data_IF_724169295583
#
_entry.id   IF_724169295583
#
_cell.length_a   1.000
_cell.length_b   1.000
_cell.length_c   1.000
_cell.angle_alpha   90.00
_cell.angle_beta   90.00
_cell.angle_gamma   90.00
#
_symmetry.space_group_name_H-M   'P 1'
#
loop_
_entity.id
_entity.type
_entity.pdbx_description
1 polymer ?
#
# COMPACT_ATOMS: atom_id res chain seq x y z
N UNK A 1 31.15 -17.59 3.58
CA UNK A 1 30.23 -16.00 2.68
C UNK A 1 30.13 -16.69 1.81
N UNK A 2 29.17 -17.33 1.18
CA UNK A 2 29.35 -17.19 -0.28
C UNK A 2 28.56 -15.64 -1.28
N UNK A 3 29.47 -15.75 -2.12
CA UNK A 3 29.08 -14.36 -3.03
C UNK A 3 28.09 -14.43 -4.31
N UNK A 4 27.05 -15.08 -3.90
CA UNK A 4 26.32 -15.72 -4.99
C UNK A 4 24.28 -14.68 -5.46
N UNK A 5 24.69 -13.39 -4.61
CA UNK A 5 23.22 -13.05 -4.50
C UNK A 5 23.84 -11.60 -4.53
N UNK A 6 24.60 -11.06 -5.00
CA UNK A 6 24.33 -9.63 -5.70
C UNK A 6 23.45 -9.39 -6.78
N UNK A 7 22.39 -9.65 -6.81
CA UNK A 7 21.46 -9.01 -7.72
C UNK A 7 21.70 -8.07 -8.68
N UNK A 8 22.51 -8.12 -9.46
CA UNK A 8 22.53 -7.32 -10.58
C UNK A 8 21.48 -6.16 -10.75
N UNK A 9 21.94 -4.99 -9.92
CA UNK A 9 21.02 -3.61 -10.24
C UNK A 9 21.04 -3.22 -11.42
N UNK A 10 19.69 -3.12 -11.84
CA UNK A 10 19.64 -1.61 -13.25
C UNK A 10 21.17 -1.32 -13.64
N UNK A 11 21.53 -1.03 -14.66
CA UNK A 11 22.89 -0.18 -14.74
C UNK A 11 22.22 1.23 -14.78
N UNK A 12 23.56 1.69 -14.34
CA UNK A 12 22.22 3.68 -13.91
C UNK A 12 22.57 3.81 -15.70
N UNK A 13 23.63 3.61 -16.53
CA UNK A 13 23.13 4.46 -17.85
C UNK A 13 21.31 3.56 -18.35
N UNK A 14 21.53 2.72 -18.06
CA UNK A 14 19.92 1.50 -18.82
C UNK A 14 18.72 3.09 -18.16
N UNK A 15 18.95 3.24 -16.69
CA UNK A 15 18.17 3.98 -16.20
C UNK A 15 17.76 5.28 -16.84
N UNK A 16 19.05 6.08 -16.90
CA UNK A 16 19.64 7.10 -17.59
C UNK A 16 18.42 7.27 -18.63
N UNK A 17 18.98 6.96 -19.42
CA UNK A 17 18.25 6.26 -20.91
C UNK A 17 16.60 6.46 -21.06
N UNK A 18 15.91 5.65 -20.03
CA UNK A 18 14.72 5.33 -19.43
C UNK A 18 14.20 7.04 -19.34
N UNK A 19 14.44 7.24 -18.14
CA UNK A 19 14.60 9.01 -17.97
C UNK A 19 14.55 9.88 -19.08
N UNK A 20 14.95 9.84 -20.12
CA UNK A 20 15.70 10.24 -20.99
C UNK A 20 14.51 10.50 -22.16
N UNK A 21 14.18 9.31 -22.38
CA UNK A 21 13.63 8.77 -23.86
C UNK A 21 11.88 8.22 -23.67
N UNK A 22 11.64 7.49 -22.20
CA UNK A 22 10.59 7.09 -22.08
C UNK A 22 9.46 7.76 -20.95
N UNK A 23 10.39 7.99 -19.77
CA UNK A 23 9.82 8.56 -18.86
C UNK A 23 9.07 9.61 -18.77
N UNK A 24 7.46 9.85 -18.90
CA UNK A 24 6.37 10.95 -18.74
C UNK A 24 6.16 11.41 -17.56
N UNK A 25 6.77 13.03 -17.25
CA UNK A 25 6.46 13.31 -15.96
C UNK A 25 4.81 13.47 -15.81
N UNK A 26 3.98 13.46 -16.49
CA UNK A 26 2.45 13.84 -16.68
C UNK A 26 1.78 12.71 -15.96
N UNK A 27 2.03 11.65 -16.01
CA UNK A 27 2.01 10.54 -14.78
C UNK A 27 2.40 11.21 -13.12
N UNK A 28 3.17 11.77 -12.76
CA UNK A 28 3.28 12.09 -11.75
C UNK A 28 2.91 13.15 -11.74
N UNK A 29 2.64 14.45 -11.94
CA UNK A 29 2.07 15.26 -12.41
C UNK A 29 0.52 15.38 -12.18
N UNK A 30 -0.07 14.42 -12.36
CA UNK A 30 -1.30 13.69 -12.72
C UNK A 30 -2.02 13.26 -11.30
N UNK A 31 -0.80 12.68 -10.22
CA UNK A 31 -0.65 12.37 -8.59
C UNK A 31 -0.22 13.58 -7.45
N UNK A 32 0.33 14.04 -8.13
CA UNK A 32 1.04 15.43 -7.09
C UNK A 32 0.44 17.15 -7.55
N UNK A 33 -0.25 16.88 -8.65
CA UNK A 33 -0.50 18.45 -8.88
C UNK A 33 0.65 19.06 -9.81
N UNK A 34 0.03 20.22 -10.63
CA UNK A 34 1.16 21.07 -11.22
C UNK A 34 1.69 22.30 -10.93
N UNK A 35 0.24 22.74 -10.36
CA UNK A 35 0.19 23.90 -9.41
C UNK A 35 1.00 24.31 -8.54
N UNK A 36 1.88 22.95 -7.74
CA UNK A 36 2.64 23.33 -6.92
C UNK A 36 4.13 22.87 -6.88
N UNK A 37 4.77 22.77 -8.02
CA UNK A 37 5.66 21.88 -8.55
C UNK A 37 6.81 22.32 -8.08
N UNK A 38 6.91 23.39 -8.70
CA UNK A 38 7.94 24.36 -8.03
C UNK A 38 8.75 24.51 -6.84
N UNK A 39 7.34 24.05 -5.45
CA UNK A 39 7.81 24.38 -4.60
C UNK A 39 8.28 23.19 -3.58
N UNK A 40 7.97 21.63 -4.50
CA UNK A 40 8.18 20.43 -4.20
C UNK A 40 9.01 19.85 -3.86
N UNK A 41 9.57 19.40 -2.75
CA UNK A 41 10.49 18.27 -2.07
C UNK A 41 10.68 17.36 -2.95
N UNK A 42 11.93 17.06 -3.61
CA UNK A 42 12.42 16.02 -4.24
C UNK A 42 13.71 15.19 -2.88
N UNK A 43 13.98 14.09 -3.34
CA UNK A 43 14.58 13.01 -2.75
C UNK A 43 15.34 12.20 -3.23
N UNK A 44 16.96 11.62 -3.20
CA UNK A 44 17.13 10.55 -4.05
C UNK A 44 18.41 9.88 -3.49
N UNK A 45 18.09 8.54 -4.17
CA UNK A 45 19.33 7.99 -3.33
C UNK A 45 20.12 7.51 -4.62
N UNK A 46 21.90 8.31 -4.29
CA UNK A 46 22.89 7.98 -5.44
C UNK A 46 23.30 6.50 -5.30
N UNK A 47 23.94 6.33 -6.65
CA UNK A 47 24.85 5.28 -6.49
C UNK A 47 25.78 4.61 -5.83
N UNK A 48 26.03 5.83 -5.51
CA UNK A 48 27.45 5.65 -4.02
C UNK A 48 26.94 5.81 -2.57
N UNK A 49 25.25 5.49 -2.50
CA UNK A 49 24.56 5.44 -1.16
C UNK A 49 24.05 6.46 -1.06
N UNK A 50 24.48 7.43 -1.21
CA UNK A 50 23.92 8.66 -1.08
C UNK A 50 23.04 9.05 -0.97
N UNK A 51 22.37 9.81 -0.03
CA UNK A 51 20.78 9.87 0.22
C UNK A 51 20.89 11.57 0.14
N UNK A 52 20.28 12.31 -0.98
CA UNK A 52 19.96 13.79 -0.88
C UNK A 52 18.53 14.09 -1.11
N UNK A 53 18.48 14.83 0.06
CA UNK A 53 16.61 15.72 0.84
C UNK A 53 16.87 17.61 -0.02
N UNK A 54 15.58 18.00 0.14
CA UNK A 54 15.75 19.26 0.02
C UNK A 54 16.22 19.96 -1.62
N UNK A 55 15.73 18.87 -2.27
CA UNK A 55 16.12 19.81 -3.84
C UNK A 55 14.39 20.20 -4.26
N UNK A 56 14.25 21.26 -5.17
CA UNK A 56 13.33 21.61 -5.81
C UNK A 56 13.62 21.64 -6.73
N UNK A 57 12.95 21.71 -8.27
CA UNK A 57 12.44 22.04 -9.63
C UNK A 57 11.70 22.67 -10.30
N UNK A 58 11.68 23.81 -11.00
CA UNK A 58 11.14 25.07 -11.48
C UNK A 58 10.14 24.17 -12.24
N UNK A 59 10.46 23.53 -13.57
CA UNK A 59 9.55 22.33 -14.34
C UNK A 59 9.39 20.75 -14.30
N UNK A 60 9.04 20.55 -14.52
CA UNK A 60 8.98 18.55 -14.70
C UNK A 60 9.86 18.41 -15.58
N UNK A 61 10.38 19.10 -16.74
CA UNK A 61 11.39 18.84 -17.73
C UNK A 61 12.61 18.96 -16.82
N UNK A 62 12.84 20.22 -15.70
CA UNK A 62 14.28 20.06 -15.10
C UNK A 62 14.50 18.73 -13.81
N UNK A 63 13.34 18.28 -13.66
CA UNK A 63 13.40 16.62 -13.38
C UNK A 63 13.91 15.62 -14.08
N UNK A 64 13.30 15.74 -15.31
CA UNK A 64 13.24 14.32 -16.17
C UNK A 64 15.11 14.59 -16.48
N UNK A 65 15.53 16.23 -16.68
CA UNK A 65 16.81 16.01 -17.03
C UNK A 65 17.78 15.84 -15.85
N UNK A 66 17.66 16.05 -14.64
CA UNK A 66 18.21 16.08 -13.81
C UNK A 66 18.30 14.22 -13.33
N UNK A 67 17.00 13.31 -13.49
CA UNK A 67 16.80 11.97 -13.32
C UNK A 67 17.52 11.40 -14.33
N UNK A 68 17.82 12.26 -15.85
CA UNK A 68 18.44 11.51 -16.83
C UNK A 68 20.07 11.54 -16.96
N UNK A 69 20.61 12.88 -16.26
CA UNK A 69 22.09 13.02 -16.12
C UNK A 69 22.74 12.44 -14.76
N UNK A 70 22.05 12.31 -13.37
CA UNK A 70 22.56 11.96 -12.32
C UNK A 70 22.66 10.50 -12.35
N UNK A 71 23.46 9.50 -11.50
CA UNK A 71 23.46 8.30 -10.97
C UNK A 71 22.28 8.59 -10.31
N UNK A 72 21.26 8.27 -10.20
CA UNK A 72 19.92 7.31 -9.88
C UNK A 72 19.49 6.64 -9.32
N UNK A 73 20.10 5.93 -7.99
CA UNK A 73 19.18 4.79 -8.10
C UNK A 73 17.97 4.34 -7.67
N UNK A 74 17.22 5.66 -6.46
CA UNK A 74 15.76 5.59 -6.48
C UNK A 74 15.17 7.25 -5.96
N UNK A 75 14.38 7.77 -6.81
CA UNK A 75 13.98 8.81 -6.60
C UNK A 75 12.30 8.71 -5.73
N UNK A 76 12.06 9.88 -4.84
CA UNK A 76 11.50 10.21 -4.25
C UNK A 76 10.86 11.36 -4.32
N UNK A 77 9.67 11.90 -3.72
CA UNK A 77 8.50 12.59 -3.61
C UNK A 77 8.52 13.34 -2.36
N UNK A 78 8.19 14.57 -2.45
CA UNK A 78 7.54 14.94 -0.60
C UNK A 78 6.46 15.98 -0.74
N UNK A 79 6.40 16.88 0.56
CA UNK A 79 5.54 17.80 0.54
C UNK A 79 5.68 19.06 -0.28
N UNK A 80 4.84 19.82 -0.23
CA UNK A 80 4.72 21.03 -0.78
C UNK A 80 5.24 22.16 0.52
N UNK A 81 6.36 22.58 0.07
CA UNK A 81 6.22 24.30 0.91
C UNK A 81 6.02 25.79 0.83
N UNK A 82 6.00 26.85 1.72
CA UNK A 82 5.94 27.93 1.49
C UNK A 82 7.13 28.33 0.04
N UNK A 83 7.80 28.05 0.12
CA UNK A 83 8.95 28.21 -0.42
C UNK A 83 9.78 27.13 -1.46
N UNK A 84 10.21 27.08 -2.27
CA UNK A 84 11.25 25.94 -3.14
C UNK A 84 12.39 25.33 -1.72
N UNK A 85 12.30 24.32 -1.48
CA UNK A 85 13.60 23.25 -0.52
C UNK A 85 15.17 23.72 -1.29
N UNK A 86 16.03 23.85 -0.98
CA UNK A 86 17.24 23.83 -1.26
C UNK A 86 17.68 23.67 -0.33
N UNK A 87 19.24 23.03 -0.30
CA UNK A 87 20.19 22.81 0.33
C UNK A 87 20.28 23.95 1.24
N UNK A 88 20.75 25.34 1.11
CA UNK A 88 20.63 26.08 2.62
C UNK A 88 19.28 26.78 3.09
N UNK A 89 18.17 26.39 2.33
CA UNK A 89 17.22 26.61 3.05
C UNK A 89 16.08 25.20 3.13
N UNK A 90 16.46 24.52 4.27
CA UNK A 90 15.74 22.95 4.33
C UNK A 90 14.35 23.27 4.57
N UNK A 91 13.71 21.77 4.63
CA UNK A 91 12.56 21.42 5.03
C UNK A 91 11.92 21.78 6.45
N UNK A 92 13.01 22.03 7.33
CA UNK A 92 12.96 21.88 8.77
C UNK A 92 12.93 23.44 8.32
N UNK A 93 13.31 24.22 7.99
CA UNK A 93 13.34 26.17 7.84
C UNK A 93 11.90 26.15 7.14
N UNK A 94 11.35 25.57 6.36
CA UNK A 94 10.09 26.30 5.39
C UNK A 94 8.85 25.69 6.17
N UNK A 95 8.08 26.92 5.90
CA UNK A 95 6.77 26.39 6.57
C UNK A 95 6.01 25.36 5.59
N UNK A 96 5.93 24.47 5.61
CA UNK A 96 5.38 22.81 5.07
C UNK A 96 3.28 23.86 4.97
N UNK A 97 3.33 23.53 3.60
CA UNK A 97 2.17 23.70 3.02
C UNK A 97 0.72 22.78 2.89
N UNK A 98 1.16 21.49 2.24
CA UNK A 98 0.50 20.45 2.17
C UNK A 98 1.24 19.28 1.31
N UNK A 99 0.73 18.12 1.89
CA UNK A 99 1.18 16.58 1.05
C UNK A 99 0.21 15.89 0.86
N UNK A 100 -0.14 15.15 -0.38
CA UNK A 100 -1.18 14.37 0.10
C UNK A 100 -0.44 13.13 0.85
N UNK A 101 -2.08 12.48 1.24
CA UNK A 101 -2.33 12.01 2.66
C UNK A 101 -2.16 10.21 1.67
N UNK A 102 -0.72 9.99 1.77
CA UNK A 102 -0.32 9.01 1.42
C UNK A 102 -0.67 7.22 2.27
N UNK A 103 -0.75 6.27 1.53
CA UNK A 103 -0.72 5.04 2.08
C UNK A 103 0.64 4.07 1.95
N UNK A 104 1.21 3.38 2.46
CA UNK A 104 2.17 2.30 2.04
C UNK A 104 1.52 1.12 2.59
N UNK A 105 2.11 0.08 1.73
CA UNK A 105 1.22 -1.13 2.15
C UNK A 105 2.61 -2.16 1.38
N UNK A 106 3.26 -2.73 2.35
CA UNK A 106 4.25 -4.17 2.12
C UNK A 106 3.68 -5.56 2.41
N UNK A 107 3.86 -6.47 1.51
CA UNK A 107 3.89 -7.88 1.65
C UNK A 107 4.57 -7.70 3.10
N UNK A 108 5.63 -7.56 3.62
CA UNK A 108 6.49 -8.06 4.19
C UNK A 108 5.56 -7.83 5.83
N UNK A 109 4.41 -6.75 5.89
CA UNK A 109 3.73 -6.59 7.44
C UNK A 109 3.01 -7.56 7.48
N UNK A 110 2.85 -8.39 6.66
CA UNK A 110 2.40 -9.91 6.84
C UNK A 110 2.87 -11.16 6.96
N UNK A 111 4.71 -11.12 7.06
CA UNK A 111 5.43 -12.15 7.23
C UNK A 111 4.76 -13.21 8.29
N UNK A 112 4.14 -12.50 9.53
CA UNK A 112 4.00 -13.54 10.48
C UNK A 112 2.69 -14.03 10.56
N UNK A 113 1.75 -14.22 9.38
CA UNK A 113 0.71 -14.26 8.91
C UNK A 113 0.64 -15.20 7.51
N UNK A 114 2.05 -15.02 6.92
CA UNK A 114 1.81 -15.83 5.79
C UNK A 114 1.98 -17.72 5.97
N UNK A 115 0.90 -17.83 5.84
CA UNK A 115 0.58 -19.68 5.78
C UNK A 115 0.88 -20.34 4.30
N UNK A 116 1.16 -19.53 3.55
CA UNK A 116 1.45 -20.43 2.11
C UNK A 116 3.20 -21.20 2.14
N UNK A 117 3.88 -21.08 2.90
CA UNK A 117 5.55 -21.64 2.82
C UNK A 117 6.01 -20.31 2.14
N UNK A 118 5.66 -19.13 1.77
CA UNK A 118 6.58 -18.14 1.71
C UNK A 118 7.44 -17.78 2.32
N UNK A 119 8.86 -17.05 2.30
CA UNK A 119 9.52 -16.91 3.31
C UNK A 119 10.19 -15.37 2.47
N UNK A 120 10.18 -14.66 3.71
CA UNK A 120 11.32 -13.39 3.63
C UNK A 120 11.06 -12.15 2.21
N UNK A 121 12.04 -12.05 1.33
CA UNK A 121 11.37 -10.67 0.62
C UNK A 121 11.47 -10.90 -0.50
N UNK A 122 11.79 -12.26 -0.69
CA UNK A 122 11.59 -12.78 -2.42
C UNK A 122 10.62 -13.10 -2.48
N UNK A 123 9.77 -14.18 -2.06
CA UNK A 123 8.93 -15.38 -2.30
C UNK A 123 7.36 -14.70 -1.89
N UNK A 124 6.38 -14.62 -2.89
CA UNK A 124 4.86 -14.86 -2.87
C UNK A 124 4.32 -15.68 -3.49
N UNK A 125 3.56 -16.05 -3.36
CA UNK A 125 2.03 -16.87 -4.50
C UNK A 125 0.91 -15.63 -4.53
N UNK A 126 -0.06 -16.18 -5.31
CA UNK A 126 -1.27 -15.83 -5.55
C UNK A 126 -2.16 -15.53 -4.01
N UNK A 127 -1.30 -16.40 -3.18
CA UNK A 127 -2.25 -16.10 -1.56
C UNK A 127 -2.12 -15.17 -0.79
N UNK A 128 -0.63 -15.11 -0.54
CA UNK A 128 0.11 -14.21 -0.12
C UNK A 128 0.05 -12.71 -0.75
N UNK A 129 0.16 -12.75 -2.29
CA UNK A 129 -0.19 -11.38 -2.64
C UNK A 129 -1.51 -11.14 -2.83
N UNK A 130 -2.36 -11.87 -2.70
CA UNK A 130 -4.13 -11.34 -2.07
C UNK A 130 -4.35 -10.31 -0.69
N UNK A 131 -2.93 -10.39 -0.01
CA UNK A 131 -3.11 -10.00 1.14
C UNK A 131 -3.50 -8.27 0.71
N UNK A 132 -2.25 -8.19 0.40
CA UNK A 132 -2.17 -6.94 -0.07
C UNK A 132 -3.06 -5.83 -1.10
N UNK A 133 -3.83 -7.09 -1.77
CA UNK A 133 -4.42 -6.88 -3.18
C UNK A 133 -6.07 -5.98 -1.91
N UNK A 134 -6.64 -7.36 -1.24
CA UNK A 134 -7.31 -7.17 -0.36
C UNK A 134 -7.20 -5.69 0.85
N UNK A 135 -5.86 -5.26 1.31
CA UNK A 135 -5.89 -4.46 1.84
C UNK A 135 -6.30 -3.07 1.37
N UNK A 136 -5.42 -3.06 -0.01
CA UNK A 136 -5.94 -1.82 -1.01
C UNK A 136 -7.39 -2.04 -1.11
N UNK A 137 -8.13 -3.03 -1.82
CA UNK A 137 -9.31 -2.37 -2.01
C UNK A 137 -10.02 -2.05 -0.88
N UNK A 138 -10.00 -3.07 0.03
CA UNK A 138 -10.13 -2.25 1.60
C UNK A 138 -10.36 -0.99 1.94
N UNK A 139 -9.05 -0.35 1.56
CA UNK A 139 -9.01 1.41 2.58
C UNK A 139 -9.74 1.83 1.00
N UNK A 140 -9.13 1.59 0.03
CA UNK A 140 -10.17 2.40 -0.86
C UNK A 140 -11.51 2.91 -1.46
N UNK A 141 -12.13 1.41 -0.73
CA UNK A 141 -13.92 1.47 -0.25
C UNK A 141 -13.81 2.46 1.15
N UNK A 142 -13.05 1.83 2.32
CA UNK A 142 -13.19 2.79 3.18
C UNK A 142 -13.14 4.38 3.38
N UNK A 143 -12.00 4.58 2.66
CA UNK A 143 -11.86 6.25 2.05
C UNK A 143 -12.78 6.66 1.75
N UNK A 144 -13.37 6.29 0.63
CA UNK A 144 -14.73 6.57 -0.41
C UNK A 144 -16.00 6.50 0.64
N UNK A 145 -16.14 5.69 1.40
CA UNK A 145 -17.30 5.24 2.10
C UNK A 145 -17.65 6.41 3.61
N UNK A 146 -16.16 6.23 4.30
CA UNK A 146 -16.25 6.70 5.32
C UNK A 146 -15.52 8.14 5.85
N UNK A 147 -14.70 8.52 4.52
CA UNK A 147 -13.99 9.92 4.68
C UNK A 147 -14.90 10.79 3.71
N UNK A 148 -15.41 10.28 2.75
CA UNK A 148 -15.71 10.97 1.33
C UNK A 148 -14.96 11.33 0.46
N UNK A 149 -13.42 10.72 0.27
CA UNK A 149 -12.63 11.02 -0.40
C UNK A 149 -13.04 10.35 -2.22
N UNK A 150 -12.45 11.69 -3.00
CA UNK A 150 -13.04 11.10 -4.43
C UNK A 150 -12.13 10.95 -5.36
N UNK A 151 -10.64 11.49 -4.62
CA UNK A 151 -9.57 11.34 -5.98
C UNK A 151 -8.39 10.54 -4.89
N UNK A 152 -9.12 8.83 -4.89
CA UNK A 152 -7.79 7.96 -4.08
C UNK A 152 -6.99 7.00 -5.49
N UNK A 153 -5.38 7.16 -6.03
CA UNK A 153 -5.04 6.76 -6.75
C UNK A 153 -4.15 5.60 -5.91
N UNK A 154 -4.34 4.55 -6.53
CA UNK A 154 -3.30 3.30 -5.97
C UNK A 154 -1.71 3.00 -7.25
N UNK A 155 -0.82 2.65 -6.19
CA UNK A 155 0.57 2.82 -7.34
C UNK A 155 1.26 1.85 -7.31
N UNK A 156 1.34 0.66 -7.94
CA UNK A 156 2.65 -0.16 -7.18
C UNK A 156 3.85 -0.17 -7.02
N UNK A 157 4.70 -0.60 -6.05
CA UNK A 157 5.47 -0.29 -5.37
C UNK A 157 7.12 -0.26 -6.20
N UNK A 158 6.40 -1.08 -7.22
CA UNK A 158 7.66 -1.95 -8.10
C UNK A 158 7.87 -2.95 -7.74
N UNK A 159 7.91 -3.87 -6.43
CA UNK A 159 8.08 -4.78 -5.98
C UNK A 159 6.95 -5.71 -5.30
N UNK A 160 6.58 -5.56 -4.18
CA UNK A 160 5.45 -6.27 -3.49
C UNK A 160 4.41 -5.66 -2.69
N UNK A 161 4.16 -4.52 -2.74
CA UNK A 161 3.40 -3.62 -1.96
C UNK A 161 2.74 -2.42 -3.36
N UNK A 162 1.50 -1.62 -2.53
CA UNK A 162 0.74 -0.06 -3.54
C UNK A 162 1.15 0.68 -2.27
N UNK A 163 1.24 1.70 -2.85
CA UNK A 163 0.87 3.28 -2.72
C UNK A 163 -0.21 3.72 -2.72
N UNK A 164 -0.72 4.02 -1.86
CA UNK A 164 -1.98 5.14 -2.33
C UNK A 164 -2.08 6.06 -2.00
N UNK A 165 -2.57 7.01 -2.39
CA UNK A 165 -2.82 8.62 -2.72
C UNK A 165 -3.73 9.40 -2.87
N UNK A 166 -4.23 9.82 -1.74
CA UNK A 166 -5.44 11.18 -1.40
C UNK A 166 -5.02 12.58 -2.23
N UNK A 167 -5.65 12.64 -3.15
CA UNK A 167 -5.72 14.30 -3.96
C UNK A 167 -6.45 14.84 -3.20
N UNK A 168 -7.17 14.49 -3.05
CA UNK A 168 -8.47 15.63 -2.24
C UNK A 168 -7.88 16.98 -1.81
N UNK A 169 -8.20 18.17 -2.07
CA UNK A 169 -7.36 18.93 -0.98
C UNK A 169 -7.23 18.79 0.32
N UNK A 170 -8.50 18.96 0.79
CA UNK A 170 -8.65 18.63 2.52
C UNK A 170 -8.01 17.90 3.01
N UNK A 171 -7.58 16.63 2.25
CA UNK A 171 -6.54 15.50 2.62
C UNK A 171 -5.26 15.89 2.50
N UNK A 172 -4.84 17.18 1.50
CA UNK A 172 -3.42 17.63 1.65
C UNK A 172 -2.93 18.03 2.92
N UNK A 173 -4.32 19.17 3.36
CA UNK A 173 -3.88 20.40 4.44
C UNK A 173 -3.90 19.70 5.84
N UNK A 174 -4.27 18.17 5.85
CA UNK A 174 -4.29 17.39 7.44
C UNK A 174 -2.78 17.71 8.30
N UNK A 175 -3.66 18.19 9.30
CA UNK A 175 -2.31 18.02 10.14
C UNK A 175 -2.01 16.77 10.76
N UNK A 176 -0.26 16.40 10.96
CA UNK A 176 -0.10 15.42 11.90
C UNK A 176 -1.11 14.50 12.86
N UNK A 177 -2.06 15.20 13.18
CA UNK A 177 -2.58 15.01 14.76
C UNK A 177 -3.90 14.17 13.85
N UNK A 178 -4.64 14.90 12.71
CA UNK A 178 -5.91 14.72 12.38
C UNK A 178 -5.72 13.14 11.66
N UNK A 179 -3.91 13.34 10.80
CA UNK A 179 -3.69 12.11 9.91
C UNK A 179 -3.13 10.90 11.14
N UNK A 180 -3.04 10.82 11.93
CA UNK A 180 -2.84 9.51 12.95
C UNK A 180 -4.36 9.65 13.57
N UNK A 181 -5.26 10.67 13.99
CA UNK A 181 -7.03 10.32 14.09
C UNK A 181 -7.59 9.30 12.83
N UNK A 182 -7.24 9.48 11.80
CA UNK A 182 -7.90 8.49 11.12
C UNK A 182 -6.68 6.98 10.70
N UNK A 183 -5.54 7.35 10.79
CA UNK A 183 -4.87 6.32 10.43
C UNK A 183 -5.17 5.57 12.13
N UNK A 184 -5.28 5.87 12.99
CA UNK A 184 -6.26 4.98 14.36
C UNK A 184 -7.81 4.35 13.39
N UNK A 185 -8.49 5.21 13.10
CA UNK A 185 -9.39 4.73 12.71
C UNK A 185 -9.65 3.37 11.73
N UNK A 186 -8.22 3.56 10.98
CA UNK A 186 -8.43 2.45 10.05
C UNK A 186 -7.46 1.60 10.60
N UNK A 187 -7.17 1.82 11.52
CA UNK A 187 -6.12 0.62 12.13
C UNK A 187 -6.89 -0.50 13.15
N UNK A 188 -6.77 -1.72 12.85
CA UNK A 188 -7.43 -1.99 13.59
C UNK A 188 -6.74 -3.19 14.34
N UNK A 189 -5.69 -3.58 13.89
CA UNK A 189 -4.62 -4.24 14.43
C UNK A 189 -3.17 -3.50 15.42
N UNK A 190 -3.10 -3.81 16.68
CA UNK A 190 -2.35 -2.84 17.70
C UNK A 190 -1.00 -3.45 17.73
N UNK A 191 -0.01 -3.37 17.19
CA UNK A 191 1.65 -3.96 17.06
C UNK A 191 2.37 -3.31 18.28
N UNK A 192 1.90 -2.64 19.53
CA UNK A 192 3.06 -2.17 20.81
C UNK A 192 4.06 -3.68 20.74
N UNK A 193 3.39 -4.71 20.61
CA UNK A 193 4.25 -6.03 21.20
C UNK A 193 4.37 -7.25 20.58
N UNK A 194 3.85 -6.87 19.25
CA UNK A 194 3.60 -7.98 18.13
C UNK A 194 2.62 -9.20 18.68
N UNK A 195 1.84 -8.81 19.10
CA UNK A 195 0.65 -9.80 19.73
C UNK A 195 -0.64 -9.47 19.14
N UNK A 196 -0.94 -9.00 17.81
CA UNK A 196 -1.87 -8.79 16.77
C UNK A 196 -3.15 -8.12 17.74
N UNK A 197 -3.03 -7.55 18.86
CA UNK A 197 -4.09 -7.18 19.39
C UNK A 197 -5.16 -6.55 18.61
N UNK A 198 -6.32 -6.77 18.47
CA UNK A 198 -7.84 -6.53 18.02
C UNK A 198 -8.64 -5.90 18.52
N UNK A 199 -9.08 -4.74 18.08
CA UNK A 199 -10.13 -3.68 18.78
C UNK A 199 -11.11 -4.22 18.65
N UNK A 200 -12.07 -4.70 20.33
CA UNK A 200 -12.90 -5.46 20.23
C UNK A 200 -14.30 -5.51 19.74
N UNK A 201 -14.96 -3.87 20.04
CA UNK A 201 -15.64 -3.20 20.36
C UNK A 201 -16.56 -2.89 19.06
N UNK A 202 -16.19 -3.46 18.20
CA UNK A 202 -17.26 -3.13 16.83
C UNK A 202 -18.70 -3.37 16.55
N UNK A 203 -19.40 -3.70 17.63
CA UNK A 203 -20.76 -4.10 18.16
C UNK A 203 -22.06 -2.71 17.76
N UNK A 204 -21.40 -1.73 17.63
CA UNK A 204 -21.86 -0.48 17.18
C UNK A 204 -21.38 -0.28 15.89
N UNK A 205 -20.43 -0.36 15.14
CA UNK A 205 -20.13 0.03 13.73
C UNK A 205 -20.38 -0.98 12.76
N UNK A 206 -21.73 -1.04 12.57
CA UNK A 206 -22.26 -2.38 11.92
C UNK A 206 -22.36 -2.00 10.53
N UNK A 207 -22.05 -0.92 10.09
CA UNK A 207 -21.36 -0.67 8.26
C UNK A 207 -19.73 -1.09 8.26
N UNK A 208 -18.88 -0.44 8.96
CA UNK A 208 -17.44 -1.28 9.30
C UNK A 208 -17.62 -2.60 9.04
N UNK A 209 -17.87 -3.23 10.19
CA UNK A 209 -18.09 -4.73 10.47
C UNK A 209 -18.80 -5.34 8.71
N UNK A 210 -19.34 -4.95 8.39
CA UNK A 210 -19.98 -5.58 7.13
C UNK A 210 -19.48 -5.46 6.23
N UNK A 211 -18.64 -4.20 6.39
CA UNK A 211 -17.53 -4.28 4.80
C UNK A 211 -16.49 -5.17 5.22
N UNK A 212 -15.84 -5.19 6.70
CA UNK A 212 -15.20 -6.49 6.81
C UNK A 212 -15.43 -7.53 6.54
N UNK A 213 -16.25 -7.56 7.05
CA UNK A 213 -16.77 -9.20 6.72
C UNK A 213 -17.22 -9.47 5.40
N UNK A 214 -17.80 -8.41 4.56
CA UNK A 214 -17.64 -8.83 2.95
C UNK A 214 -16.65 -8.76 2.69
N UNK A 215 -15.42 -8.05 2.89
CA UNK A 215 -14.51 -7.59 1.63
C UNK A 215 -13.45 -8.44 2.40
N UNK A 216 -12.84 -8.66 3.72
CA UNK A 216 -11.75 -9.58 4.25
C UNK A 216 -12.00 -10.86 4.89
N UNK A 217 -13.65 -10.78 5.62
CA UNK A 217 -13.50 -12.35 6.05
C UNK A 217 -14.03 -13.58 5.00
N UNK A 218 -14.48 -12.63 3.97
CA UNK A 218 -15.11 -13.60 2.85
C UNK A 218 -13.98 -14.23 2.06
N UNK A 219 -12.57 -13.23 2.18
CA UNK A 219 -11.43 -14.01 0.98
C UNK A 219 -10.93 -14.45 1.84
N UNK A 220 -10.49 -14.56 3.41
CA UNK A 220 -9.98 -14.77 4.08
C UNK A 220 -10.55 -16.51 4.47
N UNK A 221 -11.82 -16.75 4.31
CA UNK A 221 -12.59 -18.19 4.09
C UNK A 221 -12.37 -18.67 2.77
N UNK A 222 -12.44 -18.00 1.44
CA UNK A 222 -12.00 -18.41 0.53
C UNK A 222 -10.52 -18.76 0.33
N UNK A 223 -9.78 -18.44 0.70
CA UNK A 223 -8.32 -19.24 1.13
C UNK A 223 -7.87 -20.02 1.96
N UNK A 224 -8.92 -20.59 2.96
CA UNK A 224 -8.84 -21.63 4.26
C UNK A 224 -8.96 -22.43 3.47
N UNK A 225 -8.56 -23.85 4.02
CA UNK A 225 -8.86 -24.96 3.71
C UNK A 225 -9.88 -26.00 4.69
N UNK A 226 -10.40 -26.99 4.36
CA UNK A 226 -10.97 -27.75 5.43
C UNK A 226 -10.30 -28.09 6.88
N UNK A 227 -9.11 -28.44 6.34
CA UNK A 227 -8.34 -28.59 7.44
C UNK A 227 -7.54 -28.06 8.41
N UNK A 228 -7.80 -26.65 8.24
CA UNK A 228 -7.69 -24.93 8.83
C UNK A 228 -9.18 -24.88 9.70
N UNK A 229 -10.24 -24.63 9.23
CA UNK A 229 -11.63 -24.62 9.57
C UNK A 229 -12.25 -25.43 10.70
N UNK A 230 -11.44 -27.16 10.51
CA UNK A 230 -11.64 -27.99 11.56
C UNK A 230 -10.90 -28.07 13.03
N UNK A 231 -10.01 -27.34 12.74
CA UNK A 231 -8.78 -26.87 13.93
C UNK A 231 -9.34 -25.57 14.41
N UNK A 232 -8.82 -25.54 15.74
CA UNK A 232 -8.83 -24.42 16.36
C UNK A 232 -8.51 -23.26 15.85
N UNK A 233 -8.68 -21.66 15.73
CA UNK A 233 -9.67 -22.03 17.17
C UNK A 233 -11.10 -22.27 16.19
N UNK A 234 -11.62 -22.50 14.72
CA UNK A 234 -12.42 -22.22 14.23
C UNK A 234 -13.74 -23.41 14.27
N UNK A 235 -13.21 -24.80 14.54
CA UNK A 235 -13.95 -25.90 15.12
C UNK A 235 -14.85 -26.55 13.88
N UNK A 236 -15.45 -25.89 13.05
CA UNK A 236 -16.44 -26.11 12.04
C UNK A 236 -16.87 -27.50 11.53
N UNK A 237 -17.64 -27.86 11.82
CA UNK A 237 -18.93 -29.38 11.35
C UNK A 237 -18.67 -29.49 10.23
N UNK A 238 -18.34 -30.39 9.40
CA UNK A 238 -18.85 -30.55 7.87
C UNK A 238 -20.26 -29.98 7.55
N UNK A 239 -21.09 -29.46 8.18
CA UNK A 239 -22.19 -28.99 7.62
C UNK A 239 -22.02 -27.08 7.69
N UNK A 240 -21.34 -26.49 8.69
CA UNK A 240 -21.03 -25.47 8.60
C UNK A 240 -20.39 -25.39 7.59
N UNK A 241 -18.82 -26.09 6.84
CA UNK A 241 -17.97 -25.71 6.05
C UNK A 241 -19.04 -26.34 4.33
N UNK A 242 -19.86 -27.12 4.43
CA UNK A 242 -20.61 -27.40 3.49
C UNK A 242 -21.54 -25.43 3.18
N UNK A 243 -22.07 -25.21 4.42
CA UNK A 243 -22.62 -24.00 4.34
C UNK A 243 -22.12 -23.05 3.78
N UNK A 244 -20.74 -22.95 4.41
CA UNK A 244 -19.89 -21.56 4.50
C UNK A 244 -19.44 -21.52 2.58
N UNK A 245 -19.17 -22.81 2.06
CA UNK A 245 -18.41 -22.84 0.65
C UNK A 245 -20.21 -22.48 -0.32
N UNK A 246 -21.10 -23.01 0.16
CA UNK A 246 -22.37 -22.96 -0.68
C UNK A 246 -22.56 -21.53 -0.89
N UNK A 247 -22.45 -20.84 0.10
CA UNK A 247 -22.59 -19.24 0.36
C UNK A 247 -21.43 -18.57 -0.66
N UNK A 248 -20.15 -18.48 -0.05
CA UNK A 248 -19.49 -18.50 -0.80
C UNK A 248 -19.58 -18.54 -2.20
N UNK A 249 -19.72 -20.22 -3.24
CA UNK A 249 -19.84 -19.99 -4.49
C UNK A 249 -21.28 -19.12 -5.09
N UNK A 250 -22.36 -19.01 -4.38
CA UNK A 250 -23.37 -18.41 -5.36
C UNK A 250 -23.38 -16.54 -4.44
N UNK A 251 -23.47 -16.65 -3.26
CA UNK A 251 -23.96 -15.36 -3.04
C UNK A 251 -24.81 -14.38 -3.06
N UNK A 252 -25.67 -15.41 -2.97
CA UNK A 252 -27.41 -15.28 -2.30
C UNK A 252 -27.67 -14.26 -1.40
N UNK A 253 -26.69 -13.84 -0.30
CA UNK A 253 -26.70 -12.94 0.68
C UNK A 253 -25.77 -11.99 1.41
N UNK A 254 -25.55 -11.34 1.82
CA UNK A 254 -24.63 -10.29 2.72
C UNK A 254 -24.04 -11.33 3.57
N UNK A 255 -22.47 -11.60 3.35
CA UNK A 255 -21.30 -12.18 4.26
C UNK A 255 -21.50 -12.26 5.60
N UNK A 256 -22.32 -10.90 5.87
CA UNK A 256 -22.33 -10.71 7.28
C UNK A 256 -23.37 -11.76 7.95
N UNK A 257 -24.49 -11.56 7.42
CA UNK A 257 -25.58 -12.96 7.42
C UNK A 257 -25.32 -14.40 7.37
N UNK A 258 -24.66 -14.42 6.70
CA UNK A 258 -23.76 -15.88 6.35
C UNK A 258 -22.84 -16.31 7.35
N UNK A 259 -22.31 -15.52 8.03
CA UNK A 259 -21.34 -15.74 9.20
C UNK A 259 -22.22 -15.37 10.36
N UNK A 260 -23.17 -14.90 10.52
CA UNK A 260 -24.04 -14.69 11.87
C UNK A 260 -24.76 -16.26 12.00
N UNK A 261 -25.32 -16.77 10.61
CA UNK A 261 -25.67 -17.84 10.93
C UNK A 261 -25.05 -19.51 11.27
N UNK A 262 -23.92 -19.48 10.68
CA UNK A 262 -22.86 -20.25 10.65
C UNK A 262 -22.50 -20.12 12.43
N UNK A 263 -22.16 -19.17 12.63
CA UNK A 263 -21.44 -19.44 13.83
C UNK A 263 -22.66 -18.59 14.85
N UNK A 264 -23.73 -19.20 15.69
CA UNK A 264 -24.99 -18.83 16.58
C UNK A 264 -24.06 -18.24 17.83
N UNK A 265 -23.30 -18.38 18.47
CA UNK A 265 -22.87 -17.86 19.58
C UNK A 265 -21.59 -16.69 19.61
N UNK A 266 -21.95 -16.10 20.07
CA UNK A 266 -20.87 -14.61 20.20
C UNK A 266 -19.71 -14.81 20.50
N UNK A 267 -19.35 -15.31 21.20
CA UNK A 267 -17.61 -15.60 21.71
C UNK A 267 -17.23 -16.62 20.15
N UNK A 268 -17.52 -17.36 20.14
CA UNK A 268 -17.13 -18.16 18.79
C UNK A 268 -17.18 -17.06 17.37
N UNK A 269 -18.31 -16.07 17.04
CA UNK A 269 -17.95 -15.10 16.24
C UNK A 269 -16.84 -14.08 16.52
N UNK A 270 -16.82 -13.38 17.96
CA UNK A 270 -16.04 -12.78 18.40
C UNK A 270 -14.06 -13.38 18.11
N UNK A 271 -14.15 -14.43 18.50
CA UNK A 271 -12.95 -15.21 18.45
C UNK A 271 -12.15 -15.18 16.81
N UNK A 272 -13.13 -15.54 15.79
CA UNK A 272 -12.83 -15.85 15.08
C UNK A 272 -12.69 -15.09 14.23
N UNK A 273 -13.81 -13.58 14.36
CA UNK A 273 -13.64 -12.19 13.86
C UNK A 273 -12.31 -11.69 14.28
N UNK A 274 -11.67 -11.97 15.52
CA UNK A 274 -10.39 -11.43 15.52
C UNK A 274 -9.15 -12.33 14.36
N UNK A 275 -9.37 -13.46 14.44
CA UNK A 275 -8.83 -14.16 13.84
C UNK A 275 -8.54 -13.74 12.48
N UNK A 276 -9.57 -13.44 11.55
CA UNK A 276 -9.88 -12.80 10.58
C UNK A 276 -8.87 -11.61 10.46
N UNK A 277 -9.49 -10.75 11.71
CA UNK A 277 -8.56 -9.04 11.22
C UNK A 277 -6.41 -9.45 11.37
N UNK A 278 -6.68 -10.33 12.68
CA UNK A 278 -5.12 -10.56 12.29
C UNK A 278 -4.27 -10.98 11.53
N UNK A 279 -5.08 -12.08 10.85
CA UNK A 279 -4.38 -12.87 9.38
C UNK A 279 -4.47 -11.70 7.97
N UNK A 280 -5.53 -11.15 8.05
CA UNK A 280 -6.00 -10.51 6.69
C UNK A 280 -6.41 -8.98 6.63
N UNK A 281 -6.80 -8.35 7.38
CA UNK A 281 -6.75 -7.14 7.91
C UNK A 281 -6.06 -6.17 7.13
N UNK A 282 -5.89 -4.89 6.54
CA UNK A 282 -4.78 -4.06 5.92
C UNK A 282 -3.79 -3.85 7.24
N UNK A 283 -2.95 -4.12 6.65
CA UNK A 283 -1.14 -3.35 7.77
C UNK A 283 -0.64 -1.91 6.87
N UNK A 284 -1.14 -1.30 7.76
CA UNK A 284 -0.48 0.18 7.06
C UNK A 284 0.88 0.40 7.83
N UNK A 285 1.93 1.19 6.84
CA UNK A 285 2.93 1.94 7.44
C UNK A 285 2.48 3.46 8.03
N UNK A 286 2.63 3.24 9.60
CA UNK A 286 1.95 4.48 10.38
C UNK A 286 2.52 5.37 9.51
N UNK A 287 3.88 5.81 9.60
CA UNK A 287 5.13 6.90 9.75
C UNK A 287 4.77 7.25 8.48
N UNK A 288 4.75 6.60 6.97
CA UNK A 288 3.85 6.96 5.99
C UNK A 288 2.91 7.92 5.69
N UNK A 289 1.98 7.51 6.43
CA UNK A 289 0.75 7.97 6.35
C UNK A 289 0.64 9.81 7.21
N UNK A 290 1.48 9.29 8.91
CA UNK A 290 1.30 10.20 9.65
C UNK A 290 1.96 11.51 9.36
N UNK A 291 3.10 11.41 9.24
CA UNK A 291 4.57 12.76 8.84
C UNK A 291 4.15 12.92 8.12
N UNK A 292 4.05 14.53 8.25
CA UNK A 292 3.53 15.73 7.02
C UNK A 292 4.84 16.19 5.82
N UNK A 293 5.89 15.59 6.33
CA UNK A 293 7.38 15.81 5.34
C UNK A 293 7.49 14.66 4.75
N UNK A 294 6.81 12.97 5.26
CA UNK A 294 7.37 11.88 4.87
C UNK A 294 8.03 12.30 2.97
N UNK A 295 8.75 11.19 2.50
CA UNK A 295 8.81 11.73 1.04
C UNK A 295 8.48 10.06 0.72
N UNK A 296 7.49 9.24 -0.48
CA UNK A 296 7.32 8.37 -1.01
C UNK A 296 8.06 8.33 -2.72
N UNK A 297 8.22 6.83 -3.08
CA UNK A 297 8.73 6.81 -4.57
C UNK A 297 8.05 7.40 -5.24
N UNK A 298 8.48 7.64 -6.44
CA UNK A 298 8.14 8.89 -7.45
C UNK A 298 7.21 7.61 -8.31
N UNK A 299 5.47 7.79 -8.38
CA UNK A 299 4.97 7.04 -9.31
C UNK A 299 6.07 7.12 -10.98
N UNK A 300 6.13 5.88 -11.40
CA UNK A 300 6.72 5.94 -13.07
C UNK A 300 8.33 5.79 -12.69
N UNK A 301 8.62 6.02 -11.82
CA UNK A 301 9.99 5.47 -11.34
C UNK A 301 10.31 3.81 -10.96
N UNK A 302 12.15 3.87 -11.45
CA UNK A 302 12.39 2.49 -11.40
C UNK A 302 12.04 1.69 -10.20
N UNK A 303 12.40 0.61 -9.88
CA UNK A 303 12.68 -0.10 -8.94
C UNK A 303 13.90 -0.57 -9.32
N UNK A 304 15.38 -0.24 -8.39
CA UNK A 304 16.79 -0.91 -8.53
C UNK A 304 17.06 -1.93 -8.73
N UNK A 305 16.40 -2.57 -8.22
CA UNK A 305 16.78 -4.02 -8.13
C UNK A 305 16.15 -5.25 -8.48
N UNK A 306 15.16 -4.59 -9.55
CA UNK A 306 14.32 -5.75 -10.32
C UNK A 306 13.94 -4.60 -11.55
N UNK A 307 14.03 -3.88 -12.30
CA UNK A 307 13.57 -2.93 -13.35
C UNK A 307 12.42 -2.74 -13.20
N UNK A 308 11.02 -3.22 -12.30
CA UNK A 308 10.28 -3.26 -12.59
C UNK A 308 9.43 -1.26 -12.04
N UNK A 309 8.61 -0.67 -13.13
CA UNK A 309 8.10 0.84 -12.56
C UNK A 309 6.86 0.44 -11.84
N UNK A 310 7.16 1.87 -11.28
CA UNK A 310 6.15 1.92 -10.07
C UNK A 310 4.89 2.62 -11.12
N UNK A 311 4.48 2.02 -11.75
CA UNK A 311 2.66 2.22 -12.31
C UNK A 311 1.78 2.05 -11.47
N UNK A 312 0.87 3.09 -11.77
CA UNK A 312 -1.12 3.08 -11.55
C UNK A 312 -1.31 1.76 -11.74
N UNK A 313 -2.63 1.90 -10.45
CA UNK A 313 -3.01 0.39 -11.03
C UNK A 313 -4.10 0.73 -10.58
N UNK A 314 -5.29 -0.13 -11.56
CA UNK A 314 -6.75 0.32 -11.57
C UNK A 314 -7.17 -0.70 -10.37
N UNK A 315 -7.34 0.14 -9.43
CA UNK A 315 -8.23 -0.43 -8.24
C UNK A 315 -9.30 -1.70 -8.15
N UNK A 316 -10.18 -1.34 -9.10
CA UNK A 316 -11.23 -1.84 -9.49
C UNK A 316 -10.81 -3.27 -10.12
N UNK A 317 -9.54 -3.81 -10.79
CA UNK A 317 -8.99 -4.79 -11.04
C UNK A 317 -7.92 -5.18 -10.42
N UNK A 318 -7.84 -4.62 -9.56
CA UNK A 318 -6.79 -4.89 -7.98
C UNK A 318 -6.35 -6.45 -7.86
N UNK A 319 -6.94 -7.51 -7.93
CA UNK A 319 -6.84 -8.50 -7.50
C UNK A 319 -6.49 -9.93 -9.04
N UNK A 320 -6.88 -8.80 -9.78
CA UNK A 320 -5.93 -9.25 -11.23
C UNK A 320 -4.58 -8.78 -11.85
N UNK A 321 -4.18 -7.92 -10.79
CA UNK A 321 -2.42 -7.02 -11.07
C UNK A 321 -1.64 -8.17 -10.07
N UNK A 322 -1.07 -8.64 -10.56
CA UNK A 322 0.64 -9.33 -9.78
C UNK A 322 1.62 -8.28 -10.39
N UNK A 323 2.46 -8.31 -9.30
CA UNK A 323 3.99 -7.86 -9.73
C UNK A 323 4.50 -8.06 -11.32
N UNK A 324 4.39 -9.28 -11.54
CA UNK A 324 5.17 -9.66 -13.13
C UNK A 324 4.13 -8.33 -14.29
N UNK A 325 2.53 -8.17 -13.53
CA UNK A 325 2.32 -7.76 -14.42
C UNK A 325 3.09 -5.75 -14.91
N UNK A 326 3.55 -5.67 -14.21
CA UNK A 326 4.27 -4.59 -14.02
C UNK A 326 5.34 -4.52 -15.48
N UNK A 327 5.10 -3.17 -15.84
CA UNK A 327 6.39 -2.33 -17.07
C UNK A 327 7.56 -2.78 -16.20
N UNK A 328 8.34 -3.64 -17.26
CA UNK A 328 10.33 -2.98 -16.71
C UNK A 328 10.78 -2.21 -17.62
N UNK A 329 11.58 -1.69 -17.44
CA UNK A 329 12.62 -0.75 -18.12
C UNK A 329 13.24 -1.28 -19.39
N UNK A 330 13.56 -2.82 -19.21
CA UNK A 330 13.97 -3.13 -20.43
C UNK A 330 12.62 -3.65 -21.36
N UNK A 331 11.84 -4.02 -21.62
CA UNK A 331 10.03 -3.77 -22.48
C UNK A 331 10.00 -2.40 -22.90
N UNK A 332 10.51 -1.08 -22.33
CA UNK A 332 10.01 0.19 -22.33
C UNK A 332 11.36 0.68 -23.29
N UNK A 333 12.18 -0.11 -23.11
CA UNK A 333 13.37 0.59 -24.05
C UNK A 333 13.84 -0.42 -25.05
N UNK A 334 13.35 -1.60 -25.13
CA UNK A 334 13.21 -2.08 -26.53
C UNK A 334 12.51 -1.59 -27.87
#
# INVERSE_FOLDING_TARGET
MTPENEKLKVPIKLSQKYYREVFDPAELISIIGLSTFYKREFAFLLEDGNFVRNISFKTSDDLVKFLAKNPIRRSYVGAVYETPPTKNNTIQKIKWISREFCFDLDLNDYDLVRGCGCQGKEQYCTVCWSLVQDAAAFLDKTLKEDFGYKKVIWVFSGRRGFHGWVQDKGAGVLSQEQRNSIINYLTLIRDEKRTQAVEKDLKHVIPLRDRILEMVAKSFFSHANDKELKAEPFKFTKDQITKLRYNLQRGEQPFSKTYDIILKRKQDRDAIFTRIIQHRYPRIDRKVSIDIRRILKIPGSIQDTNGRLCCKVDIKKIHKFFPENAPTIWEMLS
#
